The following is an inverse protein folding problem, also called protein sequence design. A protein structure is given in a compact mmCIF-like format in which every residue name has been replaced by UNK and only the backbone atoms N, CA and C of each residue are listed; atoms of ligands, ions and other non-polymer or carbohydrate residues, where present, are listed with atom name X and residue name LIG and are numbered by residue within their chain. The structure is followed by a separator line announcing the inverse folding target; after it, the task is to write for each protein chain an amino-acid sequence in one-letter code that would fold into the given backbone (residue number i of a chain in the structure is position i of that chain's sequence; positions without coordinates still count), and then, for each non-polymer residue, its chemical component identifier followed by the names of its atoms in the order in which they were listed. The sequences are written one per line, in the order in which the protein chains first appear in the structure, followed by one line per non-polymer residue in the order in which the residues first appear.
data_IF_727552265107
#
_entry.id   IF_727552265107
#
_cell.length_a   1.000
_cell.length_b   1.000
_cell.length_c   1.000
_cell.angle_alpha   90.00
_cell.angle_beta   90.00
_cell.angle_gamma   90.00
#
_symmetry.space_group_name_H-M   'P 1'
#
loop_
_entity.id
_entity.type
_entity.pdbx_description
1 polymer ?
#
# COMPACT_ATOMS: atom_id res chain seq x y z
N UNK A 1 29.51 9.71 8.60
CA UNK A 1 28.50 9.80 7.95
C UNK A 1 27.44 9.25 9.01
N UNK A 2 26.72 10.24 9.74
CA UNK A 2 25.67 10.03 10.85
C UNK A 2 24.46 9.56 10.28
N UNK A 3 23.77 8.91 11.05
CA UNK A 3 22.28 7.93 10.73
C UNK A 3 21.15 8.95 10.01
N UNK A 4 21.52 10.60 10.91
CA UNK A 4 20.63 11.50 10.13
C UNK A 4 20.95 12.06 9.08
N UNK A 5 21.72 11.84 8.29
CA UNK A 5 22.20 12.55 6.97
C UNK A 5 21.86 11.90 5.69
N UNK A 6 20.91 10.23 6.01
CA UNK A 6 19.98 9.58 5.35
C UNK A 6 18.85 10.35 4.74
N UNK A 7 18.20 10.77 3.52
CA UNK A 7 17.19 11.32 3.46
C UNK A 7 16.21 10.32 2.77
N UNK A 8 15.19 9.99 3.93
CA UNK A 8 14.35 8.87 3.45
C UNK A 8 13.21 9.98 3.27
N UNK A 9 12.77 9.68 2.36
CA UNK A 9 11.17 10.30 1.66
C UNK A 9 10.55 11.18 2.25
N UNK A 10 10.54 12.25 2.72
CA UNK A 10 9.25 13.33 3.41
C UNK A 10 8.35 13.37 2.49
N UNK A 11 7.12 13.22 3.11
CA UNK A 11 5.72 13.63 2.06
C UNK A 11 5.89 14.61 1.95
N UNK A 12 5.45 14.57 0.46
CA UNK A 12 4.63 13.74 -0.08
C UNK A 12 4.27 12.60 -0.53
N UNK A 13 5.80 11.88 -1.19
CA UNK A 13 6.19 10.82 -1.40
C UNK A 13 5.80 9.88 -0.56
N UNK A 14 5.96 8.59 -1.10
CA UNK A 14 5.46 6.88 0.00
C UNK A 14 6.99 6.60 -0.25
N UNK A 15 7.13 5.90 1.07
CA UNK A 15 8.23 4.86 1.73
C UNK A 15 7.75 3.52 1.03
N UNK A 16 8.82 2.75 0.29
CA UNK A 16 8.38 1.23 0.24
C UNK A 16 8.22 0.60 1.85
N UNK A 17 7.41 -0.26 2.01
CA UNK A 17 7.32 -1.20 3.36
C UNK A 17 8.76 -2.08 3.67
N UNK A 18 9.83 -2.12 2.61
CA UNK A 18 10.81 -2.67 3.31
C UNK A 18 12.11 -1.83 3.27
N UNK A 19 11.90 -0.78 3.01
CA UNK A 19 12.68 0.89 4.15
C UNK A 19 12.14 1.26 4.39
N UNK A 20 10.75 0.66 5.78
CA UNK A 20 9.85 1.19 6.77
C UNK A 20 10.69 1.05 8.14
N UNK A 21 11.79 0.33 7.89
CA UNK A 21 13.10 0.51 9.10
C UNK A 21 14.36 1.43 9.29
N UNK A 22 14.21 2.42 8.32
CA UNK A 22 15.28 3.23 7.86
C UNK A 22 15.15 4.60 8.56
N UNK A 23 13.94 5.09 8.74
CA UNK A 23 13.62 6.08 9.14
C UNK A 23 13.66 6.17 10.85
N UNK A 24 14.11 7.42 11.53
CA UNK A 24 14.66 7.49 12.83
C UNK A 24 13.31 7.41 13.97
N UNK A 25 13.24 6.83 14.96
CA UNK A 25 12.00 6.86 15.79
C UNK A 25 11.56 7.85 15.72
N UNK A 26 9.97 8.36 15.59
CA UNK A 26 9.15 9.45 15.62
C UNK A 26 9.12 10.14 14.65
N UNK A 27 10.00 9.69 13.50
CA UNK A 27 10.35 10.38 11.83
C UNK A 27 8.75 10.28 11.52
N UNK A 28 8.27 11.71 11.09
CA UNK A 28 7.17 11.75 9.85
C UNK A 28 7.44 11.38 8.46
N UNK A 29 6.44 9.99 8.22
CA UNK A 29 6.87 9.23 6.96
C UNK A 29 5.26 8.57 6.23
N UNK A 30 5.77 9.06 4.90
CA UNK A 30 4.27 8.72 4.12
C UNK A 30 4.52 7.43 3.53
N UNK A 31 3.22 6.37 3.77
CA UNK A 31 3.37 5.24 3.32
C UNK A 31 2.05 4.70 2.02
N UNK A 32 2.15 3.84 1.61
CA UNK A 32 1.12 3.93 0.55
C UNK A 32 1.14 2.09 0.61
N UNK A 33 -0.12 1.76 0.33
CA UNK A 33 -0.24 0.22 -0.24
C UNK A 33 -1.98 -0.52 -0.12
N UNK A 34 -2.24 -1.34 -0.40
CA UNK A 34 -3.32 -2.07 -0.71
C UNK A 34 -3.67 -2.94 0.79
N UNK A 35 -5.24 -2.28 1.33
CA UNK A 35 -5.39 -2.31 2.58
C UNK A 35 -5.53 -4.37 2.55
N UNK A 36 -4.93 -4.78 3.64
CA UNK A 36 -5.07 -6.27 3.34
C UNK A 36 -5.97 -6.71 4.63
N UNK A 37 -5.57 -6.35 5.71
CA UNK A 37 -6.66 -6.20 7.15
C UNK A 37 -7.18 -5.35 7.69
N UNK A 38 -7.73 -5.20 8.51
CA UNK A 38 -8.37 -4.45 9.41
C UNK A 38 -8.97 -5.27 11.17
N UNK A 39 -8.40 -4.68 12.02
CA UNK A 39 -8.54 -5.52 13.08
C UNK A 39 -8.95 -4.03 14.22
N UNK A 40 -10.70 -4.44 15.25
CA UNK A 40 -10.44 -3.37 16.09
C UNK A 40 -10.58 -4.12 17.56
N UNK A 41 -9.63 -4.39 18.00
CA UNK A 41 -9.82 -5.63 19.12
C UNK A 41 -10.48 -4.62 20.13
N UNK A 42 -11.64 -5.70 20.91
CA UNK A 42 -12.40 -5.16 21.86
C UNK A 42 -12.01 -4.57 23.49
N UNK A 43 -10.43 -4.86 23.36
CA UNK A 43 -9.86 -4.39 24.59
C UNK A 43 -9.05 -2.97 24.50
N UNK A 44 -8.90 -2.94 23.01
CA UNK A 44 -7.55 -1.78 22.99
C UNK A 44 -9.23 -0.46 22.54
N UNK A 45 -9.20 0.37 23.79
CA UNK A 45 -9.87 1.58 23.90
C UNK A 45 -10.13 2.29 22.25
N UNK A 46 -10.62 1.97 21.67
CA UNK A 46 -10.69 3.12 20.16
C UNK A 46 -9.29 2.97 19.81
N UNK A 47 -8.69 2.09 19.47
CA UNK A 47 -7.85 1.94 18.31
C UNK A 47 -8.38 1.06 17.33
N UNK A 48 -7.50 1.40 16.29
CA UNK A 48 -8.12 0.17 14.89
C UNK A 48 -6.56 0.58 14.24
N UNK A 49 -6.58 -0.49 14.12
CA UNK A 49 -5.00 -1.39 12.90
C UNK A 49 -5.73 -1.63 12.15
N UNK A 50 -4.65 -1.54 10.72
CA UNK A 50 -4.63 -1.40 9.53
C UNK A 50 -3.21 -2.24 9.23
N UNK A 51 -3.44 -3.16 7.77
CA UNK A 51 -2.58 -3.55 7.51
C UNK A 51 -2.32 -3.18 6.28
N UNK A 52 -1.38 -2.54 5.72
CA UNK A 52 -1.37 -2.35 3.92
C UNK A 52 0.18 -3.04 3.91
N UNK A 53 -0.25 -3.27 2.11
CA UNK A 53 0.90 -4.03 1.76
C UNK A 53 0.89 -3.64 0.12
N UNK A 54 2.62 -3.62 0.24
CA UNK A 54 2.93 -3.03 -1.37
C UNK A 54 3.85 -4.21 -2.06
N UNK A 55 4.65 -4.32 -2.61
CA UNK A 55 4.99 -5.01 -3.78
C UNK A 55 6.77 -5.28 -3.05
N UNK A 56 7.26 -4.34 -1.51
CA UNK A 56 8.03 -4.90 -1.13
C UNK A 56 7.81 -5.52 0.44
N UNK A 57 6.30 -5.45 0.80
CA UNK A 57 6.02 -6.09 1.69
C UNK A 57 4.77 -5.29 2.67
N UNK A 58 4.25 -5.71 3.75
CA UNK A 58 3.29 -4.76 5.06
C UNK A 58 3.88 -3.79 5.76
N UNK A 59 3.00 -3.29 6.03
CA UNK A 59 3.00 -2.21 6.76
C UNK A 59 1.90 -1.82 8.15
N UNK A 60 2.00 -1.99 9.15
CA UNK A 60 1.12 -1.65 10.40
C UNK A 60 1.02 -0.47 10.29
N UNK A 61 -0.46 0.08 10.73
CA UNK A 61 -1.00 1.39 10.98
C UNK A 61 -1.29 1.47 11.78
N UNK A 62 -1.71 1.94 12.96
CA UNK A 62 -2.20 2.61 14.73
C UNK A 62 -3.06 3.64 13.89
N UNK A 63 -4.46 3.34 14.05
CA UNK A 63 -5.27 4.41 13.93
C UNK A 63 -6.33 4.62 15.14
N UNK A 64 -5.82 5.91 15.89
CA UNK A 64 -6.72 6.14 16.96
C UNK A 64 -8.13 6.72 16.58
N UNK A 65 -9.02 6.59 17.59
CA UNK A 65 -10.42 7.02 17.86
C UNK A 65 -10.65 8.58 17.36
N UNK A 66 -9.72 9.37 17.30
CA UNK A 66 -9.81 10.93 16.90
C UNK A 66 -9.85 10.67 15.22
N UNK A 67 -8.57 9.76 15.37
CA UNK A 67 -8.02 9.91 13.57
C UNK A 67 -9.29 9.42 12.46
N UNK A 68 -9.83 8.43 13.18
CA UNK A 68 -10.85 7.31 12.73
C UNK A 68 -11.94 7.97 12.30
N UNK A 69 -12.15 9.13 13.68
CA UNK A 69 -13.98 9.30 13.65
C UNK A 69 -13.74 10.77 12.25
N UNK A 70 -12.61 11.66 12.27
CA UNK A 70 -12.53 11.98 10.88
C UNK A 70 -12.15 11.18 9.61
N UNK A 71 -11.56 10.56 9.89
CA UNK A 71 -11.00 9.42 8.02
C UNK A 71 -12.32 8.75 8.58
N UNK A 72 -13.20 8.50 8.55
CA UNK A 72 -13.85 7.15 9.04
C UNK A 72 -14.31 6.31 7.28
N UNK A 73 -14.91 6.94 7.09
CA UNK A 73 -14.89 6.41 4.96
C UNK A 73 -13.83 5.70 4.85
N UNK A 74 -12.66 6.50 4.26
CA UNK A 74 -11.26 5.90 4.33
C UNK A 74 -10.84 4.62 5.09
N UNK A 75 -10.92 4.85 5.96
CA UNK A 75 -10.81 3.38 7.07
C UNK A 75 -11.80 2.63 7.10
N UNK A 76 -13.14 2.80 6.73
CA UNK A 76 -13.47 1.16 6.63
C UNK A 76 -13.98 0.75 4.91
N UNK A 77 -13.90 1.68 3.99
CA UNK A 77 -13.91 1.30 3.17
C UNK A 77 -12.76 1.41 1.87
N UNK A 78 -11.94 2.05 2.31
CA UNK A 78 -10.50 2.38 1.14
C UNK A 78 -9.90 0.44 1.18
N UNK A 79 -9.98 0.38 -0.29
CA UNK A 79 -9.11 -0.47 -0.81
C UNK A 79 -7.54 -0.63 -1.07
N UNK A 80 -7.28 1.27 -1.44
CA UNK A 80 -5.90 1.33 -0.87
C UNK A 80 -5.77 2.75 -0.43
N UNK A 81 -4.92 3.13 0.18
CA UNK A 81 -4.99 3.64 1.16
C UNK A 81 -3.28 4.62 1.23
N UNK A 82 -2.94 5.49 0.91
CA UNK A 82 -2.57 6.57 1.14
C UNK A 82 -2.46 7.30 2.82
N UNK A 83 -0.84 7.03 3.93
CA UNK A 83 -1.01 7.22 4.91
C UNK A 83 0.25 7.62 5.38
N UNK A 84 -0.25 9.48 6.23
CA UNK A 84 0.84 9.94 7.03
C UNK A 84 0.92 10.04 7.98
N UNK A 85 2.20 9.83 8.48
CA UNK A 85 1.92 9.12 10.37
C UNK A 85 3.60 9.20 10.42
N UNK A 86 3.93 9.02 12.10
CA UNK A 86 4.97 8.72 12.63
C UNK A 86 5.28 7.48 13.06
N UNK A 87 6.66 7.20 12.34
CA UNK A 87 7.38 5.72 12.72
C UNK A 87 7.55 5.27 14.37
N UNK A 88 6.97 4.40 14.86
CA UNK A 88 6.66 3.61 15.95
C UNK A 88 7.66 2.20 15.92
N UNK A 89 8.67 2.57 17.21
CA UNK A 89 8.93 0.76 17.52
C UNK A 89 8.72 0.07 18.27
N UNK A 90 7.78 -0.98 18.40
CA UNK A 90 7.68 -2.11 19.78
C UNK A 90 8.01 -2.84 19.12
N UNK A 91 8.58 -3.53 20.79
CA UNK A 91 8.86 -5.27 20.84
C UNK A 91 9.11 -5.46 18.97
N UNK A 92 10.08 -5.47 18.54
CA UNK A 92 10.26 -5.76 17.50
C UNK A 92 9.73 -5.58 15.82
N UNK A 93 8.59 -4.92 16.06
CA UNK A 93 7.79 -4.69 15.45
C UNK A 93 7.77 -2.71 14.79
N UNK A 94 7.19 -2.50 13.71
CA UNK A 94 7.25 -1.35 13.33
C UNK A 94 6.08 -0.76 13.14
N UNK A 95 5.79 0.06 13.32
CA UNK A 95 4.36 0.67 12.94
C UNK A 95 4.05 2.01 12.12
N UNK A 96 2.68 2.40 12.22
CA UNK A 96 2.89 3.74 11.38
C UNK A 96 2.05 4.42 12.00
N UNK A 97 1.75 5.32 13.19
CA UNK A 97 0.85 5.80 13.90
C UNK A 97 0.21 7.11 12.99
N UNK A 98 -1.13 6.94 12.63
CA UNK A 98 -1.89 8.11 11.47
C UNK A 98 -1.60 9.16 11.91
N UNK A 99 -1.80 10.25 11.23
CA UNK A 99 -1.98 11.45 11.44
C UNK A 99 -2.88 12.26 10.07
N UNK A 100 -2.56 11.67 8.93
CA UNK A 100 -3.57 11.46 7.81
C UNK A 100 -4.06 10.51 7.19
N UNK A 101 -5.05 10.48 6.19
CA UNK A 101 -5.57 9.21 5.64
C UNK A 101 -5.90 9.57 4.53
N UNK A 102 -6.02 8.72 3.43
CA UNK A 102 -5.82 9.23 1.68
C UNK A 102 -6.48 7.93 1.43
N UNK A 103 -8.29 7.89 1.13
CA UNK A 103 -8.45 6.80 -0.10
C UNK A 103 -7.76 7.08 -0.91
N UNK A 104 -7.20 6.40 -1.81
CA UNK A 104 -6.56 6.28 -3.03
C UNK A 104 -6.99 5.12 -3.79
N UNK A 105 -7.80 5.13 -3.59
CA UNK A 105 -8.76 3.63 -4.32
C UNK A 105 -9.22 3.54 -5.22
N UNK A 106 -9.37 4.98 -6.29
CA UNK A 106 -9.67 5.45 -7.07
C UNK A 106 -8.77 5.38 -8.48
N UNK A 107 -7.09 5.08 -7.36
CA UNK A 107 -6.38 4.69 -8.69
C UNK A 107 -6.27 3.32 -9.13
N UNK A 108 -6.67 2.22 -8.27
CA UNK A 108 -7.13 0.91 -8.30
C UNK A 108 -8.05 0.68 -9.63
N UNK A 109 -9.12 1.86 -9.43
CA UNK A 109 -10.39 1.66 -10.26
C UNK A 109 -9.82 2.21 -11.90
N UNK A 110 -8.96 3.29 -12.00
CA UNK A 110 -7.70 3.17 -13.45
C UNK A 110 -7.24 2.07 -14.09
N UNK A 111 -6.83 1.27 -13.34
CA UNK A 111 -6.08 0.32 -13.48
C UNK A 111 -6.64 -0.77 -15.15
N UNK A 112 -7.83 -0.89 -15.15
CA UNK A 112 -8.71 -1.77 -15.93
C UNK A 112 -8.33 -0.88 -17.35
N UNK A 113 -8.42 0.61 -17.47
CA UNK A 113 -8.02 1.75 -18.40
C UNK A 113 -7.03 1.64 -19.14
N UNK A 114 -5.77 1.13 -18.14
CA UNK A 114 -4.55 1.25 -18.71
C UNK A 114 -4.16 0.19 -19.12
N UNK A 115 -5.08 -0.69 -19.48
CA UNK A 115 -5.19 -2.04 -20.65
C UNK A 115 -4.51 -2.85 -20.09
N UNK A 116 -5.73 -3.85 -19.68
CA UNK A 116 -5.19 -5.41 -19.53
C UNK A 116 -6.08 -5.69 -20.80
N UNK A 117 -7.30 -4.86 -21.51
CA UNK A 117 -7.37 -5.23 -22.69
C UNK A 117 -6.34 -5.27 -23.85
N UNK A 118 -5.15 -3.99 -23.90
CA UNK A 118 -4.13 -4.12 -24.85
C UNK A 118 -2.82 -5.01 -24.91
N UNK A 119 -2.89 -6.13 -23.92
CA UNK A 119 -2.11 -6.75 -23.85
C UNK A 119 -2.86 -7.95 -25.38
N UNK A 120 -3.82 -8.17 -24.95
CA UNK A 120 -4.72 -9.55 -25.41
C UNK A 120 -5.19 -9.59 -26.90
N UNK A 121 -5.57 -8.63 -26.67
CA UNK A 121 -5.88 -7.85 -28.37
C UNK A 121 -4.86 -7.52 -29.59
N UNK A 122 -3.57 -8.16 -29.57
CA UNK A 122 -2.51 -7.69 -30.90
C UNK A 122 -3.87 -8.31 -31.87
N UNK A 123 -4.53 -6.81 -32.34
CA UNK A 123 -5.39 -6.93 -33.79
C UNK A 123 -4.45 -7.89 -34.84
N UNK A 124 -5.92 -9.05 -35.29
CA UNK A 124 -5.44 -10.13 -36.10
C UNK A 124 -4.57 -9.37 -37.49
N UNK A 125 -3.85 -9.26 -38.11
CA UNK A 125 -3.10 -8.38 -39.54
C UNK A 125 -2.17 -10.10 -40.20
N UNK A 126 -2.69 -10.70 -40.92
CA UNK A 126 -2.41 -11.64 -41.38
C UNK A 126 -1.94 -13.19 -41.00
N UNK A 127 -2.77 -14.11 -40.79
CA UNK A 127 -2.27 -15.26 -40.96
C UNK A 127 -1.45 -15.78 -41.59
N UNK A 128 -0.36 -15.95 -41.12
CA UNK A 128 0.40 -17.03 -41.82
C UNK A 128 0.13 -18.56 -40.78
N UNK A 129 0.23 -19.34 -41.40
CA UNK A 129 -0.25 -20.39 -41.25
C UNK A 129 0.64 -21.55 -40.98
N UNK A 130 0.92 -21.52 -39.54
CA UNK A 130 1.71 -22.40 -38.71
C UNK A 130 1.35 -24.20 -38.75
N UNK A 131 2.20 -24.98 -38.99
CA UNK A 131 1.72 -26.40 -39.24
C UNK A 131 1.12 -26.75 -37.79
N UNK A 132 0.42 -27.88 -37.40
CA UNK A 132 0.04 -28.79 -36.35
C UNK A 132 1.18 -29.47 -35.94
N UNK A 133 2.08 -29.82 -34.98
CA UNK A 133 2.56 -30.57 -34.38
C UNK A 133 1.19 -31.90 -34.33
N UNK A 134 1.94 -32.96 -34.67
CA UNK A 134 0.93 -34.17 -34.71
C UNK A 134 1.02 -35.40 -36.00
N UNK A 135 1.63 -35.04 -37.11
CA UNK A 135 1.68 -35.85 -37.90
C UNK A 135 2.85 -36.92 -38.54
N UNK A 136 3.00 -37.48 -37.70
CA UNK A 136 4.01 -38.64 -38.31
C UNK A 136 3.93 -39.82 -37.38
N UNK A 137 3.33 -40.80 -38.55
CA UNK A 137 3.29 -42.26 -38.25
C UNK A 137 4.63 -42.79 -38.38
#
# INVERSE_FOLDING_TARGET
MRPADRPWPKPPSAIPAALLQLPPANARVTVAGIVILRQRPGTAKGVIFLTLEDETGIVNIIVWRKLYDAFRRAVISGRMLRVTGRVQRDSGVTHVVAERIEDISAMLDSLPALGVDKLCHGKGGDAARVPRYGETG
#
